data_IF_523411620534
#
_entry.id   IF_523411620534
#
_cell.length_a   1.000
_cell.length_b   1.000
_cell.length_c   1.000
_cell.angle_alpha   90.00
_cell.angle_beta   90.00
_cell.angle_gamma   90.00
#
_symmetry.space_group_name_H-M   'P 1'
#
loop_
_entity.id
_entity.type
_entity.pdbx_description
1 polymer ?
#
# COMPACT_ATOMS: atom_id res chain seq x y z
N UNK A 1 11.03 -2.42 -11.81
CA UNK A 1 11.80 -4.04 -11.87
C UNK A 1 12.66 -4.10 -12.40
N UNK A 2 13.16 -3.59 -13.69
CA UNK A 2 14.67 -3.82 -14.48
C UNK A 2 15.43 -3.50 -13.88
N UNK A 3 15.11 -2.65 -12.94
CA UNK A 3 16.65 -1.66 -12.50
C UNK A 3 17.43 -2.54 -10.88
N UNK A 4 15.95 -3.16 -10.49
CA UNK A 4 16.16 -4.38 -9.05
C UNK A 4 17.20 -5.33 -9.63
N UNK A 5 16.90 -5.24 -11.28
CA UNK A 5 16.86 -7.59 -11.97
C UNK A 5 18.57 -6.76 -12.33
N UNK A 6 19.01 -5.86 -12.48
CA UNK A 6 20.43 -5.17 -13.14
C UNK A 6 21.47 -4.79 -11.92
N UNK A 7 20.38 -4.32 -11.00
CA UNK A 7 21.63 -3.87 -9.71
C UNK A 7 21.80 -5.34 -8.87
N UNK A 8 21.07 -6.13 -9.30
CA UNK A 8 21.66 -7.96 -8.39
C UNK A 8 22.10 -8.68 -9.04
N UNK A 9 22.24 -8.68 -10.45
CA UNK A 9 23.11 -8.46 -11.31
C UNK A 9 24.81 -8.46 -11.41
N UNK A 10 24.75 -7.28 -11.17
CA UNK A 10 26.02 -6.56 -10.86
C UNK A 10 26.03 -6.65 -9.93
N UNK A 11 25.73 -6.39 -8.51
CA UNK A 11 26.45 -6.41 -7.13
C UNK A 11 26.09 -7.81 -6.58
N UNK A 12 25.31 -8.78 -6.40
CA UNK A 12 25.15 -9.73 -6.25
C UNK A 12 24.60 -9.61 -4.86
N UNK A 13 23.21 -8.10 -4.51
CA UNK A 13 22.68 -8.04 -3.33
C UNK A 13 21.29 -7.56 -4.51
N UNK A 14 20.32 -7.61 -3.20
CA UNK A 14 19.28 -6.84 -3.87
C UNK A 14 18.95 -5.58 -3.26
N UNK A 15 18.90 -4.99 -4.46
CA UNK A 15 18.44 -3.39 -4.18
C UNK A 15 17.20 -3.48 -3.41
N UNK A 16 17.57 -2.37 -2.03
CA UNK A 16 16.55 -2.00 -1.23
C UNK A 16 15.70 -1.35 -1.65
N UNK A 17 14.91 -1.24 -1.66
CA UNK A 17 13.99 -0.77 -2.29
C UNK A 17 12.36 -0.65 -1.07
N UNK A 18 11.86 0.79 -1.20
CA UNK A 18 10.73 1.05 -1.11
C UNK A 18 9.31 0.79 -1.42
N UNK A 19 8.43 0.44 -1.21
CA UNK A 19 7.26 0.27 -2.19
C UNK A 19 6.36 1.08 -2.21
N UNK A 20 5.30 2.08 -3.49
CA UNK A 20 4.58 2.53 -3.45
C UNK A 20 3.70 1.73 -4.47
N UNK A 21 2.57 1.29 -4.39
CA UNK A 21 2.28 0.22 -5.28
C UNK A 21 0.88 0.90 -5.68
N UNK A 22 0.89 2.22 -5.27
CA UNK A 22 0.17 2.53 -6.54
C UNK A 22 0.03 3.20 -7.48
N UNK A 23 1.38 3.31 -8.17
CA UNK A 23 2.51 3.43 -9.18
C UNK A 23 2.19 2.04 -10.19
N UNK A 24 2.64 0.88 -9.90
CA UNK A 24 2.16 -0.11 -10.53
C UNK A 24 0.50 -0.09 -10.71
N UNK A 25 0.03 0.01 -10.16
CA UNK A 25 -1.82 -0.53 -9.83
C UNK A 25 -2.60 0.40 -10.93
N UNK A 26 -1.78 2.02 -11.37
CA UNK A 26 -2.24 2.59 -12.34
C UNK A 26 -2.06 2.50 -13.65
N UNK A 27 -1.21 1.09 -13.65
CA UNK A 27 -0.35 1.19 -14.88
C UNK A 27 -1.45 -0.26 -15.27
N UNK A 28 -2.07 -1.23 -14.68
CA UNK A 28 -2.57 -2.14 -14.79
C UNK A 28 -4.43 -1.75 -14.81
N UNK A 29 -5.28 -2.21 -15.60
CA UNK A 29 -6.80 -2.48 -15.39
C UNK A 29 -7.11 -3.33 -14.19
N UNK A 30 -6.94 -2.91 -13.14
CA UNK A 30 -7.38 -3.53 -12.11
C UNK A 30 -8.19 -3.86 -11.44
N UNK A 31 -9.14 -4.83 -10.74
CA UNK A 31 -10.52 -5.21 -10.39
C UNK A 31 -10.11 -5.73 -9.04
N UNK A 32 -11.10 -4.79 -7.91
CA UNK A 32 -10.64 -4.99 -6.66
C UNK A 32 -10.63 -6.39 -5.90
N UNK A 33 -11.15 -7.64 -6.69
CA UNK A 33 -10.69 -9.16 -6.50
C UNK A 33 -9.66 -8.94 -7.05
N UNK A 34 -8.74 -8.99 -8.01
CA UNK A 34 -7.81 -9.01 -8.50
C UNK A 34 -6.21 -8.46 -7.64
N UNK A 35 -6.40 -7.36 -7.08
CA UNK A 35 -5.79 -6.05 -6.61
C UNK A 35 -4.43 -7.49 -6.68
N UNK A 36 -4.55 -7.84 -4.94
CA UNK A 36 -3.12 -8.78 -4.46
C UNK A 36 -2.48 -9.60 -5.24
N UNK A 37 -3.41 -10.49 -6.42
CA UNK A 37 -3.21 -11.33 -7.05
C UNK A 37 -1.54 -10.66 -8.25
N UNK A 38 -1.90 -9.61 -9.00
CA UNK A 38 -1.54 -8.74 -9.93
C UNK A 38 -0.98 -7.85 -9.23
N UNK A 39 -0.41 -7.50 -8.26
CA UNK A 39 0.14 -6.49 -7.52
C UNK A 39 1.63 -7.93 -7.10
N UNK A 40 0.64 -9.06 -6.45
CA UNK A 40 1.73 -9.49 -5.71
C UNK A 40 3.17 -10.30 -6.87
N UNK A 41 2.16 -10.55 -7.92
CA UNK A 41 3.52 -11.18 -9.15
C UNK A 41 4.32 -10.28 -9.04
N UNK A 42 4.54 -9.16 -8.81
CA UNK A 42 5.95 -8.22 -8.80
C UNK A 42 6.99 -8.53 -7.49
N UNK A 43 7.99 -9.00 -7.90
CA UNK A 43 9.17 -9.24 -6.90
C UNK A 43 9.02 -9.19 -5.24
N UNK A 44 8.20 -10.25 -4.91
CA UNK A 44 7.69 -10.71 -3.55
C UNK A 44 8.63 -10.68 -2.60
N UNK A 45 9.89 -11.09 -3.31
CA UNK A 45 10.95 -10.84 -2.51
C UNK A 45 11.70 -9.49 -1.79
N UNK A 46 11.40 -8.73 -3.00
CA UNK A 46 11.68 -7.06 -2.82
C UNK A 46 11.37 -6.79 -1.52
N UNK A 47 9.95 -6.80 -1.87
CA UNK A 47 8.41 -6.36 -0.25
C UNK A 47 8.61 -7.12 0.68
N UNK A 48 9.22 -8.21 0.63
CA UNK A 48 9.67 -8.70 2.51
C UNK A 48 10.79 -8.34 2.59
N UNK A 49 11.95 -7.60 2.16
CA UNK A 49 12.52 -7.04 2.71
C UNK A 49 12.61 -5.45 2.85
N UNK A 50 11.50 -4.99 2.68
CA UNK A 50 10.87 -3.66 3.11
C UNK A 50 10.26 -3.39 4.45
N UNK A 51 11.20 -2.06 4.48
CA UNK A 51 11.45 -2.07 6.39
C UNK A 51 10.29 -0.47 6.25
N UNK A 52 10.27 0.28 4.97
CA UNK A 52 9.13 1.03 4.90
C UNK A 52 8.30 1.25 3.29
N UNK A 53 7.08 0.98 3.85
CA UNK A 53 5.67 1.22 2.68
C UNK A 53 5.14 2.37 2.95
N UNK A 54 5.08 2.95 1.40
CA UNK A 54 3.84 3.91 1.09
C UNK A 54 2.66 3.20 0.82
N UNK A 55 1.86 3.69 1.45
CA UNK A 55 0.09 3.05 2.04
C UNK A 55 -0.79 4.39 1.11
N UNK A 56 -0.70 4.32 -0.31
CA UNK A 56 -1.47 5.22 -1.19
C UNK A 56 -2.31 4.01 -1.33
N UNK A 57 -4.14 4.91 -1.26
CA UNK A 57 -5.09 4.03 -1.81
C UNK A 57 -4.79 4.45 -3.60
N UNK A 58 -5.55 3.46 -4.01
CA UNK A 58 -5.56 3.22 -5.82
C UNK A 58 -6.90 2.91 -5.93
N UNK A 59 -7.10 3.03 -7.05
CA UNK A 59 -8.39 2.59 -7.97
C UNK A 59 -7.25 1.95 -9.55
N UNK A 60 -8.31 1.33 -10.02
CA UNK A 60 -7.49 1.19 -11.45
C UNK A 60 -7.71 2.58 -12.11
N UNK A 61 -8.07 3.73 -11.34
CA UNK A 61 -7.54 5.25 -12.35
C UNK A 61 -6.29 5.75 -11.75
N UNK A 62 -6.00 6.55 -12.24
CA UNK A 62 -4.67 7.70 -12.39
C UNK A 62 -5.02 8.76 -11.51
N UNK A 63 -5.41 8.28 -10.07
CA UNK A 63 -6.33 9.75 -9.64
C UNK A 63 -5.93 8.78 -7.93
N UNK A 64 -5.51 9.74 -6.99
CA UNK A 64 -5.48 9.42 -5.47
C UNK A 64 -7.32 9.23 -5.05
N UNK A 65 -7.73 8.22 -4.07
CA UNK A 65 -8.82 8.31 -3.65
C UNK A 65 -8.70 8.78 -2.57
N UNK A 66 -10.07 9.14 -1.70
CA UNK A 66 -9.79 9.39 -0.69
C UNK A 66 -10.41 8.62 0.19
N UNK A 67 -10.21 8.71 1.55
CA UNK A 67 -10.17 7.81 3.02
C UNK A 67 -11.67 7.26 3.47
N UNK A 68 -12.15 8.82 3.91
CA UNK A 68 -13.66 8.97 4.12
C UNK A 68 -14.41 9.68 3.07
N UNK A 69 -16.06 9.40 3.28
CA UNK A 69 -16.69 9.67 2.48
C UNK A 69 -17.42 10.97 2.03
N UNK A 70 -16.59 11.92 3.35
CA UNK A 70 -16.67 13.40 4.04
C UNK A 70 -18.17 13.41 4.75
N UNK A 71 -18.82 12.20 4.67
CA UNK A 71 -20.22 12.49 5.78
C UNK A 71 -19.73 11.15 6.69
N UNK A 72 -18.92 11.07 7.24
CA UNK A 72 -18.34 10.11 8.48
C UNK A 72 -17.69 9.16 8.54
N UNK A 73 -18.07 8.37 7.53
CA UNK A 73 -17.78 6.95 7.05
C UNK A 73 -17.25 6.72 5.87
N UNK A 74 -16.52 5.37 5.78
CA UNK A 74 -14.95 5.41 5.12
C UNK A 74 -15.59 5.20 3.69
N UNK A 75 -14.49 6.01 2.56
CA UNK A 75 -14.89 5.67 1.40
C UNK A 75 -14.97 4.44 1.04
N UNK A 76 -15.47 3.89 -0.30
CA UNK A 76 -15.88 2.61 -1.00
C UNK A 76 -14.64 1.99 -1.27
N UNK A 77 -13.99 2.69 -2.09
CA UNK A 77 -12.60 2.82 -3.59
C UNK A 77 -11.71 1.96 -1.77
N UNK A 78 -11.32 3.32 -0.70
CA UNK A 78 -10.64 2.97 0.71
C UNK A 78 -11.11 1.38 1.31
N UNK A 79 -12.37 0.45 0.97
CA UNK A 79 -12.90 -0.04 1.68
C UNK A 79 -12.47 -1.26 0.49
N UNK A 80 -12.57 -1.14 -0.40
CA UNK A 80 -12.26 -2.47 -1.67
C UNK A 80 -10.61 -2.01 -1.47
N UNK A 81 -10.04 -1.32 -1.65
CA UNK A 81 -8.07 -1.43 -0.97
C UNK A 81 -8.07 -2.21 -0.09
N UNK A 82 -8.35 -1.46 1.05
CA UNK A 82 -8.50 -1.92 2.44
C UNK A 82 -8.37 -3.79 2.25
N UNK A 83 -9.29 -4.49 1.97
CA UNK A 83 -9.94 -5.53 2.19
C UNK A 83 -9.38 -6.32 1.19
N UNK A 84 -9.15 -5.47 -0.32
CA UNK A 84 -8.62 -6.77 -1.50
C UNK A 84 -7.17 -6.66 -1.61
N UNK A 85 -6.21 -5.52 -1.02
CA UNK A 85 -4.98 -5.33 -1.28
C UNK A 85 -4.16 -5.40 -0.04
N UNK A 86 -4.50 -4.15 0.79
CA UNK A 86 -3.81 -4.30 2.02
C UNK A 86 -3.80 -5.34 3.13
N UNK A 87 -5.02 -6.22 3.39
CA UNK A 87 -5.23 -7.16 4.55
C UNK A 87 -4.36 -8.69 3.41
N UNK A 88 -4.13 -8.18 2.66
CA UNK A 88 -3.48 -9.41 2.00
C UNK A 88 -1.41 -8.99 2.16
N UNK A 89 -1.33 -7.94 1.57
CA UNK A 89 -0.33 -7.48 1.16
C UNK A 89 0.69 -7.65 2.95
N UNK A 90 -0.23 -6.62 3.68
CA UNK A 90 0.66 -7.16 5.64
C UNK A 90 0.69 -8.49 5.79
N UNK A 91 -0.16 -9.12 5.65
CA UNK A 91 -0.68 -10.54 5.70
C UNK A 91 1.02 -11.62 5.10
N UNK A 92 1.33 -10.99 4.22
CA UNK A 92 1.97 -11.78 3.65
C UNK A 92 3.55 -11.25 3.78
N UNK A 93 3.81 -9.98 3.82
CA UNK A 93 4.83 -9.04 4.64
C UNK A 93 5.13 -9.66 5.74
N UNK A 94 4.43 -9.34 6.57
CA UNK A 94 4.56 -10.13 8.24
C UNK A 94 5.25 -11.85 8.00
N UNK A 95 4.21 -12.67 7.45
CA UNK A 95 4.91 -13.89 7.16
C UNK A 95 6.34 -13.96 6.88
N UNK A 96 6.56 -13.50 5.18
CA UNK A 96 8.10 -13.44 4.78
C UNK A 96 9.13 -12.29 5.62
N UNK A 97 8.75 -11.78 7.00
CA UNK A 97 9.83 -10.97 7.23
C UNK A 97 10.82 -12.10 8.27
N UNK A 98 12.18 -11.95 8.19
CA UNK A 98 12.75 -12.51 8.31
C UNK A 98 13.98 -11.76 9.22
N UNK A 99 13.89 -10.39 9.34
CA UNK A 99 14.76 -9.36 10.08
C UNK A 99 14.69 -8.23 10.72
N UNK A 100 13.52 -7.48 9.83
CA UNK A 100 12.79 -6.52 10.29
C UNK A 100 11.76 -7.00 11.43
N UNK A 101 12.39 -6.08 12.59
CA UNK A 101 11.11 -5.69 13.55
C UNK A 101 10.12 -4.75 13.57
N UNK A 102 9.97 -3.92 12.90
CA UNK A 102 9.10 -3.02 12.57
C UNK A 102 9.20 -2.51 10.99
N UNK A 103 7.42 -2.02 10.61
CA UNK A 103 7.61 -1.35 9.88
C UNK A 103 7.12 -0.15 9.93
N UNK A 104 7.63 0.89 8.86
CA UNK A 104 7.58 2.19 8.69
C UNK A 104 6.44 2.55 8.18
N UNK A 105 5.26 2.49 8.06
CA UNK A 105 3.85 3.17 7.43
C UNK A 105 3.73 4.39 6.61
N UNK A 106 4.18 5.04 5.79
CA UNK A 106 3.69 6.18 4.90
C UNK A 106 2.39 6.04 4.63
N UNK A 107 1.49 6.93 5.05
CA UNK A 107 0.47 7.59 4.66
C UNK A 107 0.56 8.53 3.80
N UNK A 108 0.62 7.87 2.32
CA UNK A 108 0.73 8.53 1.13
C UNK A 108 -0.66 9.37 0.54
N UNK A 109 -0.82 10.62 1.06
CA UNK A 109 -2.32 11.41 0.79
C UNK A 109 -1.52 12.69 0.35
N UNK A 110 -1.87 13.18 -0.84
CA UNK A 110 -1.56 14.59 -1.50
C UNK A 110 -2.53 15.79 -1.03
N UNK A 111 -1.81 16.72 -0.75
CA UNK A 111 -3.08 17.76 -0.61
C UNK A 111 -3.90 18.31 -1.48
N UNK A 112 -4.92 19.01 -1.29
CA UNK A 112 -5.53 19.87 -2.63
C UNK A 112 -4.98 20.93 -2.96
N UNK A 113 -5.17 21.23 -4.12
CA UNK A 113 -4.96 22.37 -4.79
C UNK A 113 -3.62 22.45 -5.61
N UNK A 114 -2.33 21.73 -4.95
CA UNK A 114 -1.25 21.00 -5.42
C UNK A 114 -0.68 19.82 -5.55
N UNK A 115 -1.91 18.93 -5.11
CA UNK A 115 -1.49 17.41 -4.86
C UNK A 115 -2.77 16.42 -5.56
N UNK A 116 -2.37 15.55 -5.56
CA UNK A 116 -3.26 14.56 -5.88
C UNK A 116 -4.74 14.67 -5.46
N UNK A 117 -5.22 14.92 -4.46
CA UNK A 117 -6.52 15.41 -4.19
C UNK A 117 -7.13 15.80 -4.74
N UNK A 118 -8.77 15.75 -5.65
CA UNK A 118 -9.02 16.70 -6.18
C UNK A 118 -10.30 17.38 -4.75
N UNK A 119 -10.40 18.59 -5.24
CA UNK A 119 -11.37 19.49 -4.19
C UNK A 119 -12.17 19.27 -3.74
N UNK A 120 -12.87 17.78 -4.21
CA UNK A 120 -14.38 17.97 -3.93
C UNK A 120 -14.11 16.57 -2.33
N UNK A 121 -12.92 15.97 -2.82
CA UNK A 121 -12.30 14.93 -1.06
C UNK A 121 -12.18 15.46 0.01
N UNK A 122 -12.53 15.16 1.04
CA UNK A 122 -12.49 15.39 2.28
C UNK A 122 -11.42 16.21 2.88
N UNK A 123 -11.17 16.26 4.42
CA UNK A 123 -9.87 16.86 4.54
C UNK A 123 -9.10 16.14 4.76
N UNK A 124 -8.03 16.62 3.67
CA UNK A 124 -6.71 15.15 3.66
C UNK A 124 -5.96 14.85 5.18
N UNK A 125 -5.94 15.37 6.01
CA UNK A 125 -5.17 15.66 7.34
C UNK A 125 -6.33 14.76 8.16
N UNK A 126 -7.52 14.71 8.26
CA UNK A 126 -8.37 14.43 8.91
C UNK A 126 -8.32 12.45 7.90
N UNK A 127 -8.04 12.61 7.13
CA UNK A 127 -8.40 11.44 6.33
C UNK A 127 -7.18 10.51 6.84
N UNK A 128 -5.74 11.21 6.68
CA UNK A 128 -4.76 10.60 7.04
C UNK A 128 -4.77 9.90 8.21
N UNK A 129 -5.51 10.51 9.22
CA UNK A 129 -5.58 9.95 10.94
C UNK A 129 -6.50 8.89 10.49
N UNK A 130 -7.68 9.11 10.06
CA UNK A 130 -8.18 7.43 9.60
C UNK A 130 -7.51 6.65 9.33
N UNK A 131 -6.43 6.64 7.96
CA UNK A 131 -5.96 5.93 7.46
C UNK A 131 -4.55 4.92 7.57
N UNK A 132 -4.34 5.95 9.06
CA UNK A 132 -3.70 4.82 10.12
C UNK A 132 -4.15 4.11 11.49
N UNK A 133 -5.48 4.50 11.53
CA UNK A 133 -5.93 3.69 12.22
C UNK A 133 -6.44 2.23 11.88
N UNK A 134 -6.57 2.41 10.40
CA UNK A 134 -7.60 1.17 9.64
C UNK A 134 -5.88 0.09 9.29
N UNK A 135 -5.03 0.90 8.93
CA UNK A 135 -3.49 0.56 8.29
C UNK A 135 -3.51 -0.49 9.84
N UNK A 136 -3.35 0.27 11.05
CA UNK A 136 -2.82 -0.52 12.21
C UNK A 136 -3.63 -1.30 12.43
N UNK A 137 -5.21 -1.42 12.52
CA UNK A 137 -6.14 -2.62 12.61
C UNK A 137 -5.67 -3.69 11.67
N UNK A 138 -5.12 -3.38 10.45
CA UNK A 138 -4.88 -4.48 9.58
C UNK A 138 -3.89 -5.26 10.19
N UNK A 139 -2.74 -4.31 10.42
CA UNK A 139 -1.51 -4.96 10.83
C UNK A 139 -1.42 -6.09 12.03
N UNK A 140 -2.32 -5.09 12.95
CA UNK A 140 -1.95 -6.27 14.02
C UNK A 140 -3.13 -7.11 14.13
N UNK A 141 -3.97 -7.37 13.12
CA UNK A 141 -4.70 -8.90 12.55
C UNK A 141 -3.86 -9.52 11.86
N UNK A 142 -3.06 -9.14 11.43
CA UNK A 142 -2.01 -9.56 10.02
C UNK A 142 -1.02 -10.70 10.86
N UNK A 143 -0.52 -9.92 12.33
CA UNK A 143 0.24 -10.10 13.00
C UNK A 143 -0.20 -11.15 14.06
N UNK A 144 -1.32 -10.91 14.19
CA UNK A 144 -1.97 -12.09 15.53
C UNK A 144 -2.67 -13.43 14.17
N UNK A 145 -2.75 -13.51 12.58
CA UNK A 145 -3.35 -14.51 11.86
C UNK A 145 -1.88 -15.19 11.61
N UNK A 146 -1.06 -14.61 11.67
CA UNK A 146 0.78 -15.60 11.38
C UNK A 146 1.51 -15.71 12.71
N UNK A 147 0.60 -15.55 13.73
CA UNK A 147 0.97 -15.89 14.89
C UNK A 147 2.61 -15.60 15.09
N UNK A 148 2.43 -14.14 15.11
CA UNK A 148 3.98 -13.51 15.44
C UNK A 148 3.05 -12.24 16.16
#
# INVERSE_FOLDING_TARGET
>A
LALAEQYEKRYKEKLRTNFDHSHPAIIKQLRPANFWERIAEYRFDLLAASELIHFRTFTGSHCQTPITNGRGKLDLDFIAWRDNFLKHMLFNWVKAQRGSKELWAVVELGPKGSGYALDCFPDVWKDAIVARGEIDKVFKNALRRAKK
#
